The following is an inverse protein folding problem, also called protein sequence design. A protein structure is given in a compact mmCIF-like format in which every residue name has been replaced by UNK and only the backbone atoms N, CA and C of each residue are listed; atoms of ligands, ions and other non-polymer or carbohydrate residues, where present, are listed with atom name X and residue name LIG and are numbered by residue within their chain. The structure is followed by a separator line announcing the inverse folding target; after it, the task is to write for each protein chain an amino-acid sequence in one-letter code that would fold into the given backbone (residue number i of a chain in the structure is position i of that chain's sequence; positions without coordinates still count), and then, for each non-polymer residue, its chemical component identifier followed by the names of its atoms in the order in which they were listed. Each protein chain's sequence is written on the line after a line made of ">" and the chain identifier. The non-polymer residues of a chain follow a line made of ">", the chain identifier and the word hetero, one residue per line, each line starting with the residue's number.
data_IF_419592158892
#
_entry.id   IF_419592158892
#
_cell.length_a   1.000
_cell.length_b   1.000
_cell.length_c   1.000
_cell.angle_alpha   90.00
_cell.angle_beta   90.00
_cell.angle_gamma   90.00
#
_symmetry.space_group_name_H-M   'P 1'
#
loop_
_entity.id
_entity.type
_entity.pdbx_description
1 polymer ?
#
# COMPACT_ATOMS: atom_id res chain seq x y z
N UNK A 1 -56.41 -43.57 -34.76
CA UNK A 1 -56.50 -42.48 -35.59
C UNK A 1 -55.43 -41.32 -35.65
N UNK A 2 -55.32 -41.22 -36.85
CA UNK A 2 -54.10 -40.87 -36.93
C UNK A 2 -54.61 -38.86 -37.18
N UNK A 3 -54.16 -38.07 -36.16
CA UNK A 3 -54.98 -36.75 -35.94
C UNK A 3 -53.33 -36.49 -36.73
N UNK A 4 -53.76 -36.19 -38.11
CA UNK A 4 -52.96 -35.36 -39.12
C UNK A 4 -52.87 -33.68 -38.80
N UNK A 5 -52.08 -33.22 -37.83
CA UNK A 5 -52.12 -31.88 -38.51
C UNK A 5 -51.51 -31.06 -38.83
N UNK A 6 -52.81 -30.38 -40.18
CA UNK A 6 -52.14 -29.84 -40.70
C UNK A 6 -51.64 -28.35 -41.00
N UNK A 7 -50.16 -28.32 -40.82
CA UNK A 7 -49.86 -27.28 -40.43
C UNK A 7 -49.43 -26.50 -41.58
N UNK A 8 -50.70 -25.58 -41.99
CA UNK A 8 -50.26 -24.69 -43.27
C UNK A 8 -49.99 -23.58 -42.72
N UNK A 9 -48.81 -23.16 -43.90
CA UNK A 9 -48.10 -21.80 -43.47
C UNK A 9 -49.12 -20.58 -43.57
N UNK A 10 -48.86 -19.41 -43.38
CA UNK A 10 -49.79 -18.11 -43.85
C UNK A 10 -50.03 -17.99 -44.69
N UNK A 11 -48.87 -17.83 -46.11
CA UNK A 11 -48.86 -17.84 -47.22
C UNK A 11 -49.61 -19.35 -47.97
N UNK A 12 -50.46 -20.27 -47.02
CA UNK A 12 -51.14 -21.06 -48.06
C UNK A 12 -52.65 -20.96 -47.54
N UNK A 13 -53.07 -20.04 -47.08
CA UNK A 13 -54.62 -19.35 -46.79
C UNK A 13 -54.61 -18.51 -47.79
N UNK A 14 -56.18 -18.68 -47.90
CA UNK A 14 -57.04 -17.70 -48.86
C UNK A 14 -57.12 -16.88 -49.18
N UNK A 15 -56.89 -15.74 -49.84
CA UNK A 15 -56.66 -14.13 -49.43
C UNK A 15 -57.42 -13.76 -48.27
N UNK A 16 -59.11 -13.85 -47.87
CA UNK A 16 -59.71 -13.75 -47.14
C UNK A 16 -59.28 -13.99 -45.78
N UNK A 17 -58.86 -14.79 -45.38
CA UNK A 17 -58.52 -15.72 -44.24
C UNK A 17 -56.80 -14.80 -43.95
N UNK A 18 -55.59 -14.87 -44.99
CA UNK A 18 -54.97 -13.92 -44.89
C UNK A 18 -55.14 -12.10 -44.28
N UNK A 19 -56.18 -11.64 -44.62
CA UNK A 19 -56.60 -10.68 -44.49
C UNK A 19 -57.47 -10.66 -42.95
N UNK A 20 -57.94 -11.48 -42.33
CA UNK A 20 -58.27 -12.00 -41.24
C UNK A 20 -56.92 -11.84 -39.81
N UNK A 21 -56.48 -13.00 -40.45
CA UNK A 21 -54.97 -13.28 -40.00
C UNK A 21 -54.27 -12.18 -39.61
N UNK A 22 -53.85 -11.36 -40.09
CA UNK A 22 -52.96 -9.53 -40.42
C UNK A 22 -54.22 -8.81 -39.34
N UNK A 23 -55.21 -8.92 -39.14
CA UNK A 23 -56.26 -7.70 -38.20
C UNK A 23 -56.24 -8.39 -37.34
N UNK A 24 -55.87 -9.53 -36.28
CA UNK A 24 -55.57 -10.19 -35.36
C UNK A 24 -54.31 -9.57 -34.93
N UNK A 25 -53.14 -9.83 -35.89
CA UNK A 25 -51.97 -9.43 -35.10
C UNK A 25 -51.83 -7.85 -34.62
N UNK A 26 -52.71 -7.02 -35.61
CA UNK A 26 -52.70 -5.67 -35.57
C UNK A 26 -53.74 -5.46 -33.87
N UNK A 27 -54.38 -6.24 -33.96
CA UNK A 27 -55.35 -6.27 -32.06
C UNK A 27 -55.03 -7.11 -31.08
N UNK A 28 -53.34 -7.52 -31.69
CA UNK A 28 -52.37 -7.88 -30.03
C UNK A 28 -52.70 -9.40 -29.96
N UNK A 29 -53.45 -9.84 -30.08
CA UNK A 29 -53.19 -11.43 -30.54
C UNK A 29 -52.49 -12.38 -31.23
N UNK A 30 -51.39 -12.79 -30.20
CA UNK A 30 -50.47 -13.60 -30.47
C UNK A 30 -50.54 -14.86 -30.57
N UNK A 31 -51.58 -15.35 -30.60
CA UNK A 31 -52.08 -16.68 -30.93
C UNK A 31 -52.40 -17.37 -32.14
N UNK A 32 -51.90 -16.44 -33.06
CA UNK A 32 -52.77 -16.79 -34.50
C UNK A 32 -50.89 -17.45 -35.42
N UNK A 33 -49.66 -17.41 -34.38
CA UNK A 33 -48.55 -18.02 -35.37
C UNK A 33 -48.59 -20.10 -34.73
N UNK A 34 -49.23 -20.58 -36.02
CA UNK A 34 -49.71 -21.51 -35.75
C UNK A 34 -48.65 -22.72 -35.90
N UNK A 35 -47.11 -22.31 -35.94
CA UNK A 35 -45.94 -22.68 -35.50
C UNK A 35 -45.81 -22.27 -34.19
N UNK A 36 -46.31 -23.37 -32.84
CA UNK A 36 -45.73 -23.44 -31.54
C UNK A 36 -44.37 -22.85 -31.90
N UNK A 37 -43.89 -22.07 -30.96
CA UNK A 37 -42.09 -21.90 -31.33
C UNK A 37 -41.12 -23.20 -30.65
N UNK A 38 -41.05 -24.35 -31.53
CA UNK A 38 -40.09 -25.45 -30.85
C UNK A 38 -39.28 -24.76 -30.02
N UNK A 39 -39.93 -24.73 -28.64
CA UNK A 39 -38.79 -24.65 -26.92
C UNK A 39 -37.29 -25.54 -27.69
N UNK A 40 -36.28 -24.71 -28.59
CA UNK A 40 -34.83 -25.69 -28.66
C UNK A 40 -34.78 -25.29 -27.46
N UNK A 41 -34.45 -27.11 -26.59
CA UNK A 41 -33.67 -27.12 -25.59
C UNK A 41 -32.53 -26.75 -25.75
N UNK A 42 -32.00 -25.48 -24.90
CA UNK A 42 -30.90 -25.59 -24.34
C UNK A 42 -29.38 -26.28 -24.43
N UNK A 43 -28.91 -26.41 -25.50
CA UNK A 43 -27.45 -27.56 -25.15
C UNK A 43 -26.82 -27.27 -23.99
N UNK A 44 -26.72 -26.33 -23.37
CA UNK A 44 -26.13 -25.67 -22.17
C UNK A 44 -26.45 -26.28 -20.75
N UNK A 45 -25.71 -27.08 -20.68
CA UNK A 45 -25.79 -28.24 -19.56
C UNK A 45 -24.92 -27.69 -18.44
N UNK A 46 -25.48 -26.91 -17.07
CA UNK A 46 -24.53 -26.66 -16.19
C UNK A 46 -23.79 -27.86 -15.83
N UNK A 47 -22.47 -27.00 -15.86
CA UNK A 47 -21.28 -27.62 -15.33
C UNK A 47 -21.26 -27.87 -13.72
N UNK A 48 -20.52 -29.13 -13.58
CA UNK A 48 -20.89 -29.75 -12.57
C UNK A 48 -20.16 -29.22 -11.09
N UNK A 49 -19.39 -28.02 -11.96
CA UNK A 49 -18.88 -27.18 -10.86
C UNK A 49 -19.23 -26.72 -9.46
N UNK A 50 -18.98 -26.54 -8.48
CA UNK A 50 -19.55 -26.03 -6.88
C UNK A 50 -19.69 -24.57 -7.53
N UNK A 51 -20.92 -24.03 -7.05
CA UNK A 51 -21.27 -22.48 -7.30
C UNK A 51 -20.97 -21.85 -5.85
N UNK A 52 -20.75 -22.61 -5.01
CA UNK A 52 -20.40 -21.96 -3.52
C UNK A 52 -19.38 -21.52 -3.66
N UNK A 53 -19.07 -20.25 -3.18
CA UNK A 53 -17.80 -19.91 -2.37
C UNK A 53 -16.79 -20.61 -1.65
N UNK A 54 -15.93 -20.62 -2.31
CA UNK A 54 -14.61 -21.51 -1.65
C UNK A 54 -14.63 -21.25 -0.11
N UNK A 55 -14.98 -20.11 0.60
CA UNK A 55 -14.67 -19.41 1.91
C UNK A 55 -16.00 -18.89 2.06
N UNK A 56 -17.00 -19.90 2.69
CA UNK A 56 -18.24 -19.38 2.91
C UNK A 56 -18.44 -18.46 4.20
N UNK A 57 -17.56 -18.36 5.15
CA UNK A 57 -17.66 -17.74 6.27
C UNK A 57 -16.37 -17.02 6.63
N UNK A 58 -15.83 -16.08 5.84
CA UNK A 58 -15.30 -15.50 5.93
C UNK A 58 -14.56 -14.10 7.45
N UNK A 59 -13.69 -14.17 8.21
CA UNK A 59 -13.83 -13.72 9.61
C UNK A 59 -12.29 -13.16 9.50
N UNK A 60 -12.20 -11.68 9.87
CA UNK A 60 -10.99 -11.39 10.28
C UNK A 60 -10.98 -9.88 11.40
N UNK A 61 -9.85 -10.01 12.60
CA UNK A 61 -9.65 -9.04 13.20
C UNK A 61 -8.50 -8.72 13.62
N UNK A 62 -8.07 -7.47 13.32
CA UNK A 62 -6.38 -7.12 13.49
C UNK A 62 -5.83 -8.04 14.56
N UNK A 63 -4.63 -8.98 14.56
CA UNK A 63 -3.82 -9.59 15.22
C UNK A 63 -3.04 -8.62 16.46
N UNK A 64 -2.71 -9.40 17.36
CA UNK A 64 -2.47 -8.42 18.36
C UNK A 64 -0.38 -7.89 17.51
N UNK A 65 -0.08 -8.64 17.11
CA UNK A 65 1.49 -8.23 16.59
C UNK A 65 1.14 -6.70 15.87
N UNK A 66 0.34 -6.07 15.34
CA UNK A 66 0.19 -4.89 14.98
C UNK A 66 -0.22 -3.85 15.75
N UNK A 67 0.53 -2.42 15.42
CA UNK A 67 0.18 -1.27 16.37
C UNK A 67 -0.90 -1.12 16.24
N UNK A 68 -1.48 -0.98 17.64
CA UNK A 68 -3.16 0.13 17.85
C UNK A 68 -3.21 0.94 17.24
N UNK A 69 -4.98 1.07 16.52
CA UNK A 69 -4.88 2.56 15.85
C UNK A 69 -5.48 3.29 17.14
N UNK A 70 -5.07 4.13 16.77
CA UNK A 70 -5.25 5.49 17.75
C UNK A 70 -5.92 6.20 16.68
N UNK A 71 -6.52 7.45 17.46
CA UNK A 71 -7.35 8.66 17.05
C UNK A 71 -8.62 7.92 16.43
N UNK A 72 -8.98 8.70 15.20
CA UNK A 72 -10.78 7.99 14.15
C UNK A 72 -11.04 6.71 13.81
N UNK A 73 -9.37 6.22 13.43
CA UNK A 73 -9.58 5.24 12.77
C UNK A 73 -9.45 3.72 14.19
N UNK A 74 -9.00 4.23 15.42
CA UNK A 74 -9.53 3.12 16.67
C UNK A 74 -11.12 3.73 16.97
N UNK A 75 -11.59 4.26 16.88
CA UNK A 75 -12.68 4.86 17.06
C UNK A 75 -13.63 3.96 15.75
N UNK A 76 -12.98 4.01 14.43
CA UNK A 76 -13.95 3.32 13.65
C UNK A 76 -14.16 1.63 14.19
N UNK A 77 -12.46 0.93 14.05
CA UNK A 77 -12.13 0.56 14.75
C UNK A 77 -13.46 -0.62 15.85
N UNK A 78 -13.44 -0.08 16.90
CA UNK A 78 -13.96 -0.50 18.25
C UNK A 78 -15.97 -0.46 17.58
N UNK A 79 -15.59 0.55 17.05
CA UNK A 79 -17.34 0.62 16.67
C UNK A 79 -17.49 -0.99 15.97
N UNK A 80 -16.66 -1.18 14.90
CA UNK A 80 -17.13 -2.62 14.24
C UNK A 80 -16.79 -3.52 14.82
N UNK A 81 -15.50 -3.61 15.75
CA UNK A 81 -15.04 -5.06 16.62
C UNK A 81 -15.11 -4.83 17.83
N UNK A 82 -15.89 -5.82 18.80
CA UNK A 82 -16.10 -6.03 20.03
C UNK A 82 -14.64 -6.98 21.23
N UNK A 83 -13.93 -6.66 21.80
CA UNK A 83 -13.40 -7.86 22.93
C UNK A 83 -14.11 -7.99 23.82
N UNK A 84 -14.21 -9.70 23.96
CA UNK A 84 -15.17 -9.91 25.45
C UNK A 84 -14.20 -9.82 26.39
N UNK A 85 -14.11 -9.07 27.64
CA UNK A 85 -13.48 -8.94 28.23
C UNK A 85 -12.88 -10.21 29.03
N UNK A 86 -13.78 -11.40 29.16
CA UNK A 86 -13.30 -12.47 29.81
C UNK A 86 -12.46 -13.56 29.26
N UNK A 87 -12.87 -13.49 27.84
CA UNK A 87 -12.36 -14.81 27.25
C UNK A 87 -11.22 -13.76 25.84
N UNK A 88 -11.50 -12.37 25.95
CA UNK A 88 -10.55 -12.13 25.50
C UNK A 88 -10.56 -12.27 23.49
N UNK A 89 -12.18 -13.15 23.27
CA UNK A 89 -12.53 -13.69 21.95
C UNK A 89 -12.72 -11.98 21.24
N UNK A 90 -12.73 -11.76 20.16
CA UNK A 90 -13.10 -10.82 19.39
C UNK A 90 -14.73 -11.36 18.57
N UNK A 91 -15.25 -10.09 18.24
CA UNK A 91 -16.75 -10.35 17.79
C UNK A 91 -17.13 -9.32 16.84
N UNK A 92 -18.01 -9.40 15.88
CA UNK A 92 -18.27 -8.16 15.63
C UNK A 92 -19.35 -7.55 16.60
N UNK A 93 -19.63 -6.12 16.90
CA UNK A 93 -20.16 -4.86 17.31
C UNK A 93 -21.42 -4.57 16.10
N UNK A 94 -21.07 -4.81 15.21
CA UNK A 94 -22.00 -3.61 14.02
C UNK A 94 -21.73 -4.69 12.73
N UNK A 95 -22.50 -5.42 12.37
CA UNK A 95 -22.80 -5.83 11.03
C UNK A 95 -23.15 -4.86 10.05
N UNK A 96 -22.06 -4.24 8.83
CA UNK A 96 -21.73 -2.96 7.46
C UNK A 96 -22.97 -3.49 7.09
N UNK A 97 -23.15 -4.78 6.82
CA UNK A 97 -24.10 -5.38 5.70
C UNK A 97 -25.51 -5.49 5.98
N UNK A 98 -25.92 -4.88 7.16
CA UNK A 98 -26.92 -4.49 7.73
C UNK A 98 -27.61 -3.25 7.97
N UNK A 99 -26.16 -2.30 7.48
CA UNK A 99 -26.61 -1.04 7.72
C UNK A 99 -27.64 -0.13 7.03
N UNK A 100 -28.71 0.55 7.76
CA UNK A 100 -30.14 1.44 7.20
C UNK A 100 -29.29 2.40 5.73
N UNK A 101 -28.20 2.41 5.49
CA UNK A 101 -27.33 3.24 4.21
C UNK A 101 -27.91 2.08 3.28
N UNK A 102 -27.31 0.57 3.16
CA UNK A 102 -27.66 0.22 2.18
C UNK A 102 -29.20 -0.11 1.65
N UNK A 103 -29.97 -0.09 2.79
CA UNK A 103 -31.47 -0.64 2.32
C UNK A 103 -32.00 0.40 1.65
N UNK A 104 -31.58 2.21 2.12
CA UNK A 104 -31.85 3.49 1.76
C UNK A 104 -31.23 3.43 0.33
N UNK A 105 -30.07 3.39 -0.04
CA UNK A 105 -29.59 3.90 -1.53
C UNK A 105 -29.62 2.42 -2.48
N UNK A 106 -30.09 1.14 -1.65
CA UNK A 106 -30.05 0.01 -2.80
C UNK A 106 -30.33 0.23 -4.02
N UNK A 107 -31.52 0.88 -4.47
CA UNK A 107 -32.57 1.14 -5.80
C UNK A 107 -31.18 2.78 -6.52
N UNK A 108 -30.62 3.15 -6.03
CA UNK A 108 -29.66 4.00 -6.53
C UNK A 108 -28.51 2.91 -7.32
N UNK A 109 -27.63 2.20 -6.31
CA UNK A 109 -26.94 1.51 -6.60
C UNK A 109 -27.32 0.49 -7.51
N UNK A 110 -28.33 0.43 -8.10
CA UNK A 110 -29.12 -0.63 -8.96
C UNK A 110 -29.26 -2.11 -8.38
N UNK A 111 -29.46 -1.85 -7.56
CA UNK A 111 -29.88 -3.70 -6.52
C UNK A 111 -31.71 -3.28 -6.26
N UNK A 112 -32.50 -4.24 -6.66
CA UNK A 112 -33.61 -4.59 -6.68
C UNK A 112 -33.34 -5.26 -4.86
N UNK A 113 -32.65 -6.53 -4.68
CA UNK A 113 -32.61 -7.35 -3.52
C UNK A 113 -31.45 -6.62 -2.48
N UNK A 114 -31.54 -7.20 -1.10
CA UNK A 114 -30.81 -7.57 -0.57
C UNK A 114 -29.37 -7.68 -0.75
N UNK A 115 -28.64 -7.99 -0.16
CA UNK A 115 -27.47 -9.11 -0.24
C UNK A 115 -27.45 -10.54 0.36
N UNK A 116 -26.95 -10.86 -0.48
CA UNK A 116 -26.92 -12.49 -0.33
C UNK A 116 -26.28 -12.75 1.06
N UNK A 117 -26.32 -13.89 1.93
CA UNK A 117 -25.98 -14.04 3.29
C UNK A 117 -24.39 -14.12 3.17
N UNK A 118 -23.51 -15.21 1.92
CA UNK A 118 -22.17 -15.43 2.05
C UNK A 118 -21.65 -13.89 1.69
N UNK A 119 -22.28 -13.22 1.29
CA UNK A 119 -21.74 -11.47 0.36
C UNK A 119 -21.90 -10.40 1.55
N UNK A 120 -23.03 -11.04 2.42
CA UNK A 120 -23.00 -9.78 3.63
C UNK A 120 -22.34 -10.47 4.86
N UNK A 121 -21.77 -11.34 5.15
CA UNK A 121 -20.54 -12.28 5.57
C UNK A 121 -18.85 -10.99 4.95
N UNK A 122 -19.00 -11.65 4.01
CA UNK A 122 -17.31 -10.84 3.29
C UNK A 122 -17.60 -9.90 3.58
N UNK A 123 -18.82 -8.81 3.29
CA UNK A 123 -18.67 -7.69 3.51
C UNK A 123 -18.58 -7.09 4.90
N UNK A 124 -18.83 -7.77 6.12
CA UNK A 124 -18.90 -7.51 7.66
C UNK A 124 -17.35 -7.78 8.07
N UNK A 125 -16.48 -8.96 7.08
CA UNK A 125 -15.69 -8.90 7.29
C UNK A 125 -14.42 -7.93 6.41
N UNK A 126 -14.75 -7.56 5.58
CA UNK A 126 -13.93 -6.42 4.62
C UNK A 126 -13.95 -5.68 6.03
N UNK A 127 -14.97 -4.76 6.25
CA UNK A 127 -14.52 -3.73 7.27
C UNK A 127 -13.51 -3.24 8.05
N UNK A 128 -13.67 -4.44 9.12
CA UNK A 128 -12.14 -4.37 9.83
C UNK A 128 -11.16 -4.29 9.19
N UNK A 129 -11.13 -5.10 8.22
CA UNK A 129 -9.61 -5.26 7.17
C UNK A 129 -9.17 -3.64 6.73
N UNK A 130 -10.33 -3.16 5.97
CA UNK A 130 -10.16 -1.87 5.21
C UNK A 130 -9.57 -0.37 6.75
N UNK A 131 -10.48 -0.27 7.34
CA UNK A 131 -10.38 0.55 8.90
C UNK A 131 -8.50 0.11 9.18
N UNK A 132 -8.11 -1.05 9.54
CA UNK A 132 -7.18 -1.44 10.30
C UNK A 132 -5.61 -1.48 9.17
N UNK A 133 -5.92 -1.32 7.67
CA UNK A 133 -4.56 -0.85 6.81
C UNK A 133 -5.00 0.48 6.25
N UNK A 134 -5.80 1.16 6.55
CA UNK A 134 -6.25 2.66 6.33
C UNK A 134 -5.45 3.42 6.70
N UNK A 135 -4.55 3.82 5.69
CA UNK A 135 -3.65 5.04 5.96
C UNK A 135 -4.42 6.51 6.75
N UNK A 136 -3.65 6.98 7.75
CA UNK A 136 -4.61 8.10 8.58
C UNK A 136 -4.10 9.26 7.32
N UNK A 137 -3.29 9.64 6.94
CA UNK A 137 -3.46 10.68 5.95
C UNK A 137 -4.14 10.60 4.64
N UNK A 138 -4.07 9.59 4.03
CA UNK A 138 -4.71 9.49 2.36
C UNK A 138 -6.48 9.09 2.92
N UNK A 139 -6.51 7.96 3.51
CA UNK A 139 -8.12 7.16 3.80
C UNK A 139 -7.46 6.41 2.83
N UNK A 140 -6.20 5.75 2.14
CA UNK A 140 -6.41 4.92 1.04
C UNK A 140 -6.07 3.68 2.12
N UNK A 141 -6.38 2.41 1.46
CA UNK A 141 -6.05 0.93 2.12
C UNK A 141 -4.70 0.91 1.86
N UNK A 142 -3.28 0.88 2.20
CA UNK A 142 -2.33 0.19 2.04
C UNK A 142 -1.87 -0.74 1.38
N UNK A 143 -3.05 -1.72 1.33
CA UNK A 143 -2.98 -2.92 0.37
C UNK A 143 -3.74 -2.90 -0.89
N UNK A 144 -3.27 -3.57 -1.78
CA UNK A 144 -3.83 -3.72 -3.39
C UNK A 144 -5.12 -4.98 -2.78
N UNK A 145 -6.13 -5.43 -3.69
CA UNK A 145 -6.82 -6.28 -4.05
C UNK A 145 -6.50 -7.63 -3.73
N UNK A 146 -5.62 -7.91 -4.30
CA UNK A 146 -4.92 -9.26 -4.20
C UNK A 146 -4.03 -9.47 -2.75
N UNK A 147 -3.52 -8.50 -2.23
CA UNK A 147 -3.05 -8.67 -0.73
C UNK A 147 -4.17 -8.53 0.23
N UNK A 148 -5.63 -7.88 -0.20
CA UNK A 148 -6.59 -7.99 0.71
C UNK A 148 -7.36 -9.23 0.81
N UNK A 149 -7.33 -10.23 -0.50
CA UNK A 149 -7.65 -11.61 -0.57
C UNK A 149 -6.98 -12.16 0.55
N UNK A 150 -5.45 -12.36 0.12
CA UNK A 150 -4.64 -12.91 1.12
C UNK A 150 -4.79 -12.74 2.25
N UNK A 151 -5.18 -11.70 3.47
CA UNK A 151 -5.64 -11.18 4.37
C UNK A 151 -7.10 -11.93 4.91
N UNK A 152 -7.71 -12.05 3.96
CA UNK A 152 -9.28 -12.36 4.55
C UNK A 152 -8.95 -13.75 4.45
N UNK A 153 -8.25 -14.40 3.50
CA UNK A 153 -8.54 -15.80 3.35
C UNK A 153 -7.61 -16.61 5.24
N UNK A 154 -8.77 -17.58 5.31
CA UNK A 154 -8.13 -18.20 6.41
C UNK A 154 -6.43 -19.10 6.17
N UNK A 155 -6.04 -19.19 7.13
CA UNK A 155 -4.66 -19.11 7.13
C UNK A 155 -4.47 -20.20 7.80
N UNK A 156 -3.22 -21.54 7.17
CA UNK A 156 -2.88 -22.55 7.75
C UNK A 156 -1.59 -22.01 9.33
N UNK A 157 -1.48 -22.57 9.89
CA UNK A 157 -0.27 -23.10 11.16
C UNK A 157 1.19 -22.00 10.51
N UNK A 158 1.47 -22.62 9.44
CA UNK A 158 2.97 -21.70 8.79
C UNK A 158 2.22 -20.40 8.39
N UNK A 159 1.21 -19.79 8.57
CA UNK A 159 1.06 -18.51 8.19
C UNK A 159 0.78 -18.39 6.00
N UNK A 160 0.23 -19.86 5.61
CA UNK A 160 -0.15 -19.61 4.36
C UNK A 160 -1.33 -20.01 4.05
N UNK A 161 -2.18 -19.21 2.81
CA UNK A 161 -3.17 -19.70 2.70
C UNK A 161 -3.61 -20.90 2.28
N UNK A 162 -5.03 -21.50 2.80
CA UNK A 162 -5.75 -22.97 2.66
C UNK A 162 -6.14 -22.56 0.96
N UNK A 163 -5.48 -23.01 -0.26
CA UNK A 163 -5.92 -22.73 -1.42
C UNK A 163 -7.83 -23.27 -1.31
N UNK A 164 -7.99 -24.64 -1.09
CA UNK A 164 -9.80 -24.38 -0.58
C UNK A 164 -10.68 -23.82 -0.19
N UNK A 165 -10.06 -22.62 0.41
CA UNK A 165 -10.86 -22.19 1.52
C UNK A 165 -10.47 -20.97 1.51
N UNK A 166 -9.92 -20.46 0.19
CA UNK A 166 -9.56 -19.12 0.07
C UNK A 166 -10.58 -18.04 -0.56
N UNK A 167 -9.88 -17.16 0.23
CA UNK A 167 -11.22 -15.74 -0.33
C UNK A 167 -10.56 -15.12 -1.68
N UNK A 168 -11.41 -15.72 -2.91
CA UNK A 168 -10.56 -15.28 -3.95
C UNK A 168 -10.60 -13.88 -4.59
N UNK A 169 -9.64 -13.68 -5.24
CA UNK A 169 -9.78 -11.77 -5.62
C UNK A 169 -10.76 -11.52 -6.36
N UNK A 170 -11.16 -12.43 -7.34
CA UNK A 170 -12.73 -11.77 -8.32
C UNK A 170 -13.58 -11.20 -7.17
N UNK A 171 -14.51 -12.41 -6.04
CA UNK A 171 -15.01 -12.10 -5.23
C UNK A 171 -15.03 -10.84 -4.51
N UNK A 172 -13.63 -10.26 -3.77
CA UNK A 172 -13.40 -9.26 -3.66
C UNK A 172 -13.37 -7.53 -4.26
N UNK A 173 -13.05 -8.32 -5.53
CA UNK A 173 -13.12 -7.01 -6.70
C UNK A 173 -14.42 -6.83 -7.11
N UNK A 174 -15.02 -7.61 -7.34
CA UNK A 174 -17.09 -7.66 -7.74
C UNK A 174 -17.58 -6.95 -6.43
N UNK A 175 -17.38 -7.24 -4.99
CA UNK A 175 -17.30 -6.80 -3.58
C UNK A 175 -17.43 -4.89 -3.93
N UNK A 176 -15.86 -4.82 -4.23
CA UNK A 176 -15.46 -3.39 -4.11
C UNK A 176 -16.08 -2.83 -5.02
N UNK A 177 -16.50 -3.21 -6.28
CA UNK A 177 -17.12 -2.47 -7.03
C UNK A 177 -18.35 -2.08 -7.23
N UNK A 178 -18.85 -2.83 -6.22
CA UNK A 178 -20.23 -3.23 -5.53
C UNK A 178 -20.63 -1.53 -5.13
N UNK A 179 -19.40 -1.45 -3.64
CA UNK A 179 -19.30 -0.55 -2.82
C UNK A 179 -18.92 0.67 -3.39
N UNK A 180 -18.50 0.45 -4.49
CA UNK A 180 -18.17 1.95 -5.30
C UNK A 180 -19.41 2.14 -5.82
N UNK A 181 -20.46 1.93 -6.39
CA UNK A 181 -21.44 2.16 -7.01
C UNK A 181 -22.38 2.65 -5.33
N UNK A 182 -22.42 2.02 -4.35
CA UNK A 182 -22.70 2.34 -3.15
C UNK A 182 -22.23 4.55 -3.07
N UNK A 183 -20.85 4.15 -3.55
CA UNK A 183 -20.14 5.62 -3.25
C UNK A 183 -19.52 5.58 -1.45
N UNK A 184 -19.59 4.22 -0.99
CA UNK A 184 -18.69 3.80 0.30
C UNK A 184 -17.57 3.92 0.24
N UNK A 185 -16.37 3.68 -0.92
CA UNK A 185 -15.44 3.22 -0.72
C UNK A 185 -15.18 3.90 -2.56
N UNK A 186 -13.97 4.02 -3.04
CA UNK A 186 -13.49 4.46 -3.88
C UNK A 186 -12.27 3.29 -4.32
N UNK A 187 -11.96 3.61 -5.86
CA UNK A 187 -10.58 2.48 -6.08
C UNK A 187 -10.38 3.09 -7.44
N UNK A 188 -8.95 3.07 -6.96
CA UNK A 188 -7.48 4.26 -7.84
C UNK A 188 -7.81 3.66 -9.14
N UNK A 189 -8.35 5.19 -10.43
CA UNK A 189 -8.45 5.38 -11.52
C UNK A 189 -7.87 4.83 -12.25
N UNK A 190 -6.64 4.62 -12.02
CA UNK A 190 -5.81 3.92 -13.46
C UNK A 190 -5.10 2.21 -12.86
N UNK A 191 -5.75 1.67 -13.86
CA UNK A 191 -5.15 0.35 -14.29
C UNK A 191 -4.59 0.61 -15.51
N UNK A 192 -3.53 0.48 -15.29
CA UNK A 192 -1.69 0.45 -16.44
C UNK A 192 -1.43 -0.46 -16.73
N UNK A 193 -1.90 -0.99 -17.58
CA UNK A 193 -1.22 -2.54 -17.95
C UNK A 193 0.93 -2.47 -18.58
N UNK A 194 0.98 -3.32 -17.03
CA UNK A 194 2.59 -2.77 -17.33
C UNK A 194 3.10 -4.27 -18.53
N UNK A 195 3.90 -3.28 -19.63
CA UNK A 195 4.59 -3.90 -20.50
C UNK A 195 5.72 -4.83 -20.04
N UNK A 196 6.49 -4.54 -19.40
CA UNK A 196 7.86 -4.94 -18.77
C UNK A 196 7.47 -6.14 -17.51
N UNK A 197 6.40 -5.75 -16.86
CA UNK A 197 5.94 -7.26 -15.97
C UNK A 197 4.94 -7.96 -16.54
N UNK A 198 4.47 -7.65 -17.51
CA UNK A 198 3.26 -8.31 -18.52
C UNK A 198 1.87 -8.55 -17.01
N UNK A 199 2.20 -7.71 -16.18
CA UNK A 199 0.67 -7.38 -15.63
C UNK A 199 -0.12 -6.39 -15.37
N UNK A 200 -0.91 -6.27 -14.85
CA UNK A 200 -1.98 -5.05 -14.69
C UNK A 200 -1.28 -4.68 -13.42
N UNK A 201 -1.14 -2.95 -12.69
CA UNK A 201 -1.08 -2.31 -11.96
C UNK A 201 -1.42 -2.39 -10.83
N UNK A 202 -1.18 -2.67 -9.41
CA UNK A 202 -2.16 -3.00 -8.12
C UNK A 202 -3.71 -1.96 -8.09
N UNK A 203 -4.67 -2.62 -7.76
CA UNK A 203 -5.90 -1.76 -7.60
C UNK A 203 -5.81 -1.15 -5.89
N UNK A 204 -5.47 0.20 -6.02
CA UNK A 204 -5.95 0.16 -4.25
C UNK A 204 -7.29 0.78 -3.79
N UNK A 205 -7.68 0.70 -2.96
CA UNK A 205 -8.74 1.32 -2.54
C UNK A 205 -8.85 2.35 -1.68
N UNK A 206 -10.10 3.39 -1.67
CA UNK A 206 -9.66 4.08 -0.25
C UNK A 206 -11.55 4.70 0.13
N UNK A 207 -11.55 4.83 0.99
CA UNK A 207 -13.17 4.66 2.01
C UNK A 207 -13.01 6.28 1.95
N UNK A 208 -14.44 6.67 1.27
CA UNK A 208 -14.86 8.09 1.29
C UNK A 208 -15.57 8.40 2.35
N UNK A 209 -16.03 9.87 2.26
CA UNK A 209 -16.65 10.97 3.55
C UNK A 209 -18.12 9.70 3.82
N UNK A 210 -18.87 9.31 2.77
CA UNK A 210 -19.64 8.45 3.50
C UNK A 210 -19.52 7.25 4.09
N UNK A 211 -18.08 6.20 3.41
CA UNK A 211 -18.09 4.95 4.21
C UNK A 211 -18.01 5.59 5.96
N UNK A 212 -17.00 6.55 6.44
CA UNK A 212 -16.98 7.10 7.05
C UNK A 212 -18.02 7.59 8.20
N UNK A 213 -19.10 8.24 7.81
CA UNK A 213 -20.34 8.43 8.23
C UNK A 213 -21.43 7.14 8.66
N UNK A 214 -21.51 6.18 8.17
CA UNK A 214 -21.20 4.81 8.44
C UNK A 214 -21.10 4.35 9.38
N UNK A 215 -19.64 4.73 9.40
CA UNK A 215 -19.12 3.94 10.98
C UNK A 215 -19.17 4.82 11.90
N UNK A 216 -19.80 6.43 12.03
CA UNK A 216 -20.03 7.43 12.66
C UNK A 216 -18.86 7.69 13.58
N UNK A 217 -17.37 7.87 12.19
CA UNK A 217 -16.86 8.91 13.03
C UNK A 217 -16.82 10.20 12.54
N UNK A 218 -16.39 10.84 13.71
CA UNK A 218 -16.73 12.37 13.76
C UNK A 218 -15.68 12.95 12.19
N UNK A 219 -16.16 13.54 11.12
CA UNK A 219 -15.69 13.82 10.00
C UNK A 219 -14.65 15.41 10.26
N UNK A 220 -14.68 16.16 10.80
CA UNK A 220 -14.48 17.18 10.77
C UNK A 220 -12.86 16.71 11.97
N UNK A 221 -12.68 15.75 12.77
CA UNK A 221 -11.53 15.46 13.75
C UNK A 221 -11.05 14.14 12.68
N UNK A 222 -11.22 13.87 11.88
CA UNK A 222 -10.61 12.96 10.69
C UNK A 222 -10.00 13.74 9.78
N UNK A 223 -10.28 14.74 9.25
CA UNK A 223 -10.22 15.53 8.29
C UNK A 223 -8.72 16.42 8.94
N UNK A 224 -8.99 16.94 10.69
CA UNK A 224 -7.92 17.35 10.83
C UNK A 224 -6.63 16.39 11.54
N UNK A 225 -7.39 15.35 11.85
CA UNK A 225 -5.86 14.25 11.61
C UNK A 225 -5.21 14.06 10.52
N UNK A 226 -6.21 14.26 9.46
CA UNK A 226 -5.27 14.22 7.58
C UNK A 226 -4.36 14.83 7.61
N UNK A 227 -5.11 16.47 7.55
CA UNK A 227 -4.26 17.67 7.16
C UNK A 227 -2.83 17.71 8.33
N UNK A 228 -2.79 17.42 9.59
CA UNK A 228 -1.69 16.83 10.77
C UNK A 228 -0.87 15.99 9.84
N UNK A 229 -1.27 14.80 9.61
CA UNK A 229 -0.46 13.66 8.81
C UNK A 229 0.01 13.91 7.42
N UNK A 230 -0.35 15.14 7.04
CA UNK A 230 0.04 15.59 5.36
C UNK A 230 1.10 16.27 5.97
N UNK A 231 1.07 17.32 6.72
CA UNK A 231 2.30 18.44 7.08
C UNK A 231 3.25 17.69 7.56
N UNK A 232 3.16 16.64 8.52
CA UNK A 232 4.24 15.66 8.84
C UNK A 232 5.07 14.89 7.69
N UNK A 233 4.52 14.49 7.30
CA UNK A 233 4.74 14.34 5.32
C UNK A 233 5.64 14.81 4.85
N UNK A 234 5.14 16.01 4.63
CA UNK A 234 5.97 17.23 3.92
C UNK A 234 7.00 17.64 4.60
N UNK A 235 7.18 17.82 5.91
CA UNK A 235 7.98 18.41 6.43
C UNK A 235 9.24 16.89 6.72
N UNK A 236 8.56 15.78 6.61
CA UNK A 236 9.32 14.27 6.17
C UNK A 236 10.58 14.88 5.14
N UNK A 237 9.47 14.89 3.75
CA UNK A 237 9.98 15.24 2.29
C UNK A 237 11.03 16.40 2.63
N UNK A 238 11.06 17.24 3.07
CA UNK A 238 11.69 18.07 2.82
C UNK A 238 12.99 17.96 4.05
N UNK A 239 13.19 17.83 5.57
CA UNK A 239 14.16 17.19 6.14
C UNK A 239 15.08 15.99 4.74
N UNK A 240 14.55 14.83 4.33
CA UNK A 240 15.24 14.15 2.91
C UNK A 240 15.91 14.93 2.25
N UNK A 241 15.17 15.74 1.77
CA UNK A 241 15.86 16.67 0.38
C UNK A 241 17.09 17.26 0.56
N UNK A 242 17.11 17.41 2.06
CA UNK A 242 17.90 18.42 3.15
C UNK A 242 19.55 17.37 3.06
N UNK A 243 18.95 16.52 3.49
CA UNK A 243 19.81 15.24 3.67
C UNK A 243 20.50 14.87 5.39
N UNK A 244 19.38 16.00 6.09
CA UNK A 244 18.82 15.48 7.22
C UNK A 244 18.18 14.40 7.86
N UNK A 245 17.82 13.22 7.20
CA UNK A 245 16.75 12.55 7.26
C UNK A 245 16.86 11.18 6.41
N UNK A 246 17.32 10.45 7.20
CA UNK A 246 17.48 9.38 6.08
C UNK A 246 15.82 8.38 5.38
N UNK A 247 15.79 8.22 4.28
CA UNK A 247 14.60 7.61 3.75
C UNK A 247 13.51 6.72 4.46
N UNK A 248 14.41 5.77 5.55
CA UNK A 248 13.55 5.41 6.24
C UNK A 248 13.46 5.05 7.80
N UNK A 249 14.01 6.73 8.37
CA UNK A 249 13.91 7.01 9.58
C UNK A 249 12.39 7.40 9.77
N UNK A 250 12.34 7.88 11.36
CA UNK A 250 10.97 8.50 11.69
C UNK A 250 11.94 9.55 11.99
N UNK A 251 10.58 11.10 11.89
CA UNK A 251 11.02 12.36 12.57
C UNK A 251 10.43 12.24 14.35
N UNK A 252 11.89 12.12 14.95
CA UNK A 252 11.59 11.78 16.30
C UNK A 252 12.57 12.19 17.17
N UNK A 253 12.45 12.83 18.16
CA UNK A 253 13.97 13.62 18.66
C UNK A 253 14.70 12.17 19.43
N UNK A 254 13.88 11.12 19.63
CA UNK A 254 15.01 10.05 19.93
C UNK A 254 15.97 9.54 18.53
N UNK A 255 15.69 9.27 17.41
CA UNK A 255 16.11 9.09 15.81
C UNK A 255 17.17 10.53 15.70
N UNK A 256 17.27 11.49 16.01
CA UNK A 256 17.86 12.91 15.89
C UNK A 256 18.79 12.56 16.89
N UNK A 257 18.70 12.49 18.42
CA UNK A 257 19.70 12.36 19.34
C UNK A 257 20.73 11.22 18.76
N UNK A 258 20.23 10.01 18.88
CA UNK A 258 20.99 8.84 18.30
C UNK A 258 21.88 8.88 17.02
N UNK A 259 21.59 9.47 15.37
CA UNK A 259 22.13 10.33 14.63
C UNK A 259 23.41 11.03 15.09
N UNK A 260 22.95 12.00 16.43
CA UNK A 260 23.84 13.02 16.46
C UNK A 260 24.80 12.31 17.40
N UNK A 261 24.88 11.31 18.40
CA UNK A 261 25.70 10.84 18.99
C UNK A 261 26.18 9.41 17.87
N UNK A 262 25.78 8.92 16.74
CA UNK A 262 27.30 8.37 16.20
C UNK A 262 27.70 9.09 14.97
N UNK A 263 27.02 10.13 14.97
CA UNK A 263 28.09 11.42 14.01
C UNK A 263 29.11 11.50 15.20
N UNK A 264 28.83 12.30 16.45
CA UNK A 264 30.27 12.31 17.06
C UNK A 264 30.78 11.16 17.28
N UNK A 265 30.26 10.27 17.18
CA UNK A 265 31.16 8.79 18.00
C UNK A 265 32.45 8.68 16.23
N UNK A 266 31.75 9.10 15.36
CA UNK A 266 32.50 8.81 14.11
C UNK A 266 33.62 10.13 14.05
N UNK A 267 33.33 11.08 14.55
CA UNK A 267 34.35 12.03 14.04
C UNK A 267 35.15 11.87 15.33
N UNK A 268 35.13 11.10 16.51
CA UNK A 268 36.15 11.40 17.87
C UNK A 268 36.59 10.27 17.27
N UNK A 269 36.23 8.80 16.99
CA UNK A 269 36.97 7.76 15.77
C UNK A 269 37.61 8.31 15.19
N UNK A 270 36.94 9.53 14.12
CA UNK A 270 38.04 9.98 13.14
C UNK A 270 39.56 10.41 13.65
N UNK A 271 39.33 11.51 14.52
CA UNK A 271 40.42 12.08 14.77
C UNK A 271 41.24 11.31 15.92
N UNK A 272 40.74 10.08 16.81
CA UNK A 272 41.90 9.32 17.61
C UNK A 272 42.63 8.42 16.35
N UNK A 273 41.98 8.13 15.60
CA UNK A 273 43.02 7.59 14.42
C UNK A 273 43.71 8.41 13.84
N UNK A 274 43.14 9.85 13.61
CA UNK A 274 44.11 10.60 13.07
C UNK A 274 45.64 11.16 14.23
N UNK A 275 44.66 11.38 15.37
CA UNK A 275 45.61 11.72 15.96
C UNK A 275 47.19 10.25 16.86
N UNK A 276 46.59 9.46 16.81
CA UNK A 276 46.88 8.14 16.62
C UNK A 276 48.35 8.03 15.49
N UNK A 277 47.94 8.17 14.25
CA UNK A 277 48.08 7.93 12.78
C UNK A 277 49.54 9.16 13.06
N UNK A 278 49.25 10.00 13.17
CA UNK A 278 50.22 11.54 14.02
C UNK A 278 51.47 11.23 14.78
N UNK A 279 50.98 10.24 16.13
CA UNK A 279 51.83 10.26 16.95
C UNK A 279 52.57 8.72 16.47
N UNK A 280 52.14 8.11 15.49
CA UNK A 280 53.02 6.98 14.76
C UNK A 280 54.25 7.46 14.37
N UNK A 281 53.71 8.40 13.31
CA UNK A 281 54.33 9.12 12.39
C UNK A 281 55.57 9.69 13.23
N UNK A 282 55.35 10.40 14.33
CA UNK A 282 56.15 11.27 14.84
C UNK A 282 56.75 10.23 15.73
N UNK A 283 56.44 9.31 16.17
CA UNK A 283 57.92 8.31 16.77
C UNK A 283 59.10 7.96 15.32
N UNK A 284 58.23 7.68 14.33
CA UNK A 284 59.41 7.47 13.16
C UNK A 284 60.30 7.95 13.05
N UNK A 285 59.91 9.22 12.87
CA UNK A 285 60.70 10.85 12.53
C UNK A 285 61.31 10.64 13.34
N UNK A 286 60.81 11.07 15.02
CA UNK A 286 62.12 11.27 15.82
C UNK A 286 63.77 10.58 15.94
N UNK A 287 63.28 9.13 15.23
CA UNK A 287 64.78 8.47 14.75
C UNK A 287 65.34 8.55 14.37
N UNK A 288 65.23 9.78 12.91
CA UNK A 288 65.77 10.42 11.97
C UNK A 288 66.47 11.60 12.04
N UNK A 289 67.59 11.59 11.21
CA UNK A 289 68.32 12.42 11.33
C UNK A 289 67.58 13.84 10.78
N UNK A 290 68.02 15.30 10.95
CA UNK A 290 67.07 16.62 10.13
C UNK A 290 66.34 16.28 9.21
N UNK A 291 67.20 16.66 8.38
CA UNK A 291 66.93 16.50 6.68
C UNK A 291 66.62 15.09 5.92
N UNK A 292 66.57 14.11 6.90
CA UNK A 292 65.53 12.86 6.85
C UNK A 292 64.55 12.96 7.26
N UNK A 293 63.96 13.80 8.10
CA UNK A 293 62.34 13.79 8.65
C UNK A 293 62.36 15.24 8.08
N UNK A 294 62.87 15.72 7.21
CA UNK A 294 62.11 16.96 6.18
C UNK A 294 61.98 16.43 4.87
N UNK A 295 62.63 15.10 4.19
CA UNK A 295 62.21 14.63 3.21
C UNK A 295 61.15 13.71 3.25
N UNK A 296 60.96 12.88 4.77
CA UNK A 296 59.72 11.94 4.57
C UNK A 296 58.67 13.00 5.00
N UNK A 297 58.31 13.99 5.95
CA UNK A 297 57.65 14.50 5.43
C UNK A 297 57.19 15.87 4.34
N UNK A 298 58.11 16.18 3.48
CA UNK A 298 57.32 16.62 2.52
C UNK A 298 56.69 15.34 1.50
N UNK A 299 57.64 14.20 1.59
CA UNK A 299 56.59 13.59 0.48
C UNK A 299 55.26 12.82 1.50
N UNK A 300 54.96 13.23 2.39
CA UNK A 300 53.70 12.77 3.33
C UNK A 300 52.62 13.73 2.44
N UNK A 301 53.28 14.93 2.90
CA UNK A 301 52.60 16.27 2.50
C UNK A 301 52.18 16.29 0.63
N UNK A 302 52.89 16.15 -0.43
CA UNK A 302 52.72 16.05 -1.22
C UNK A 302 51.61 14.33 -1.68
N UNK A 303 51.73 13.27 -0.86
CA UNK A 303 50.37 12.26 -1.02
C UNK A 303 48.80 12.88 -0.49
N UNK A 304 48.91 13.53 0.49
CA UNK A 304 47.38 14.11 1.14
C UNK A 304 47.14 15.68 0.74
N UNK A 305 47.86 16.33 -0.05
CA UNK A 305 47.46 17.57 -0.58
C UNK A 305 46.45 16.79 -1.90
N UNK A 306 45.39 18.40 -1.20
CA UNK A 306 44.48 18.12 -2.38
C UNK A 306 44.90 18.23 -3.75
N UNK A 307 44.90 17.44 -5.31
CA UNK A 307 45.16 17.67 -6.51
C UNK A 307 46.33 19.28 -6.79
N UNK A 308 44.99 19.91 -6.68
CA UNK A 308 44.97 21.07 -7.43
C UNK A 308 46.20 22.09 -6.72
N UNK A 309 46.50 22.05 -5.42
CA UNK A 309 47.65 22.66 -4.64
C UNK A 309 48.36 22.19 -4.34
N UNK A 310 49.07 20.38 -4.99
CA UNK A 310 50.12 20.11 -5.16
C UNK A 310 50.58 20.65 -6.36
N UNK A 311 49.70 20.63 -7.37
CA UNK A 311 50.18 21.31 -8.86
C UNK A 311 50.56 22.79 -8.89
N UNK A 312 50.83 23.42 -7.62
CA UNK A 312 50.90 24.60 -7.52
C UNK A 312 51.90 24.79 -6.46
N UNK A 313 52.45 23.58 -5.65
CA UNK A 313 53.47 23.67 -4.57
C UNK A 313 54.51 23.50 -5.18
N UNK A 314 55.56 24.78 -4.82
CA UNK A 314 56.49 25.02 -4.94
C UNK A 314 57.63 24.46 -3.97
N UNK A 315 59.09 24.19 -4.48
CA UNK A 315 59.60 23.33 -4.04
C UNK A 315 59.69 24.01 -2.46
N UNK A 316 60.14 25.29 -2.10
CA UNK A 316 60.13 26.46 -0.87
C UNK A 316 59.02 26.00 -0.03
N UNK A 317 57.74 25.74 -1.13
CA UNK A 317 56.67 26.43 -0.07
C UNK A 317 56.47 24.76 0.55
N UNK A 318 56.98 23.68 0.06
CA UNK A 318 56.75 22.35 0.66
C UNK A 318 57.17 22.42 1.56
N UNK A 319 58.91 22.95 1.46
CA UNK A 319 59.66 22.44 2.76
C UNK A 319 59.43 23.19 3.54
N UNK A 320 58.77 24.66 4.02
CA UNK A 320 58.69 25.02 4.70
C UNK A 320 56.95 24.49 5.51
N UNK A 321 56.32 23.89 4.68
CA UNK A 321 55.36 23.37 5.07
C UNK A 321 55.39 21.98 5.95
N UNK A 322 56.58 21.26 5.52
CA UNK A 322 56.95 19.93 6.35
C UNK A 322 57.55 20.49 7.75
N UNK A 323 58.34 21.63 7.44
CA UNK A 323 58.83 22.15 8.78
C UNK A 323 57.81 22.40 9.67
N UNK A 324 56.88 23.38 9.48
CA UNK A 324 55.87 23.57 9.81
C UNK A 324 55.25 22.40 10.54
N UNK A 325 54.87 21.24 9.93
CA UNK A 325 54.11 20.08 10.13
C UNK A 325 54.92 19.47 11.42
N UNK A 326 56.49 19.03 11.05
CA UNK A 326 57.62 18.81 12.27
C UNK A 326 57.31 19.73 13.84
N UNK A 327 57.15 21.10 13.57
CA UNK A 327 56.61 21.82 14.80
C UNK A 327 55.57 20.88 15.60
N UNK A 328 54.41 21.09 14.43
CA UNK A 328 53.28 20.55 15.21
C UNK A 328 52.94 19.59 15.60
N UNK A 329 54.45 18.31 15.45
CA UNK A 329 54.52 17.03 16.16
C UNK A 329 55.68 17.06 16.96
N UNK A 330 55.95 18.10 17.61
CA UNK A 330 56.39 18.46 18.91
C UNK A 330 58.07 17.74 18.56
N UNK A 331 58.78 17.47 17.51
CA UNK A 331 59.88 16.74 17.13
C UNK A 331 60.61 17.56 17.26
N UNK A 332 60.93 19.48 16.46
CA UNK A 332 61.80 20.16 16.23
C UNK A 332 61.97 20.79 17.79
N UNK A 333 62.52 20.19 18.96
CA UNK A 333 63.05 21.12 19.80
C UNK A 333 64.07 21.94 19.20
N UNK A 334 64.27 22.79 18.48
CA UNK A 334 65.11 23.37 17.66
C UNK A 334 64.88 25.00 17.63
N UNK A 335 64.37 26.13 18.11
CA UNK A 335 63.88 27.49 17.60
C UNK A 335 63.07 27.60 17.38
N UNK A 336 61.78 28.57 17.36
CA UNK A 336 60.17 28.85 16.34
C UNK A 336 61.23 29.31 14.87
N UNK A 337 60.12 29.01 13.89
CA UNK A 337 60.64 30.00 12.78
C UNK A 337 60.47 31.68 13.05
N UNK A 338 61.58 31.99 12.82
CA UNK A 338 61.22 33.63 12.19
C UNK A 338 59.97 34.08 11.79
N UNK A 339 59.53 35.15 12.70
CA UNK A 339 58.31 35.64 11.97
C UNK A 339 57.79 37.07 11.10
#
# INVERSE_FOLDING_TARGET
>A
MDSNNNLQHWNQLTAEDQIRFWQSVGQGDMSSFLVTPEKKSTRRRRGEHSTKPKCENPSWFRPAHYKALGGQLGHAYNRLVKKAPVTGLYSLRMHMSLHPFYVRERHRAGRKYAFRPEKQRLLDALWPVLVSFCDAGKHTVGMCVSRLARELSPKDTKGNVIPDTEVTVSRISNLIAEQVRFGTLGVSEETTWDRESRKRLPKYVWITTTGWQMLGVDLMKLQAQQIKRLRECEERRRLIEEGMLGEDEDISVHAARKRWYLQRSQEALKFRREKGAARKRANRLAKLPRDRQIYEMSRHIMKTLPPDEAYWCSPERLEQMAIQNLYQLELSLATPPPH
#
